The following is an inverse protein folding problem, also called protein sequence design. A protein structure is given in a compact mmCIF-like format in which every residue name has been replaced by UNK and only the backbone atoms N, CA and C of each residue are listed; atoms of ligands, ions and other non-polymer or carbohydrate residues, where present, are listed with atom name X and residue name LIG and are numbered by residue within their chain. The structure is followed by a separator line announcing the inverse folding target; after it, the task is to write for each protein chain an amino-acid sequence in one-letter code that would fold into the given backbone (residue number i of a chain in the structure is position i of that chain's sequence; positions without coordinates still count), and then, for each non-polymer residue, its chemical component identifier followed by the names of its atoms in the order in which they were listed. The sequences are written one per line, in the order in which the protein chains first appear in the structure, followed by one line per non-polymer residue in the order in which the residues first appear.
data_IF_989999064487
#
_entry.id   IF_989999064487
#
_cell.length_a   1.000
_cell.length_b   1.000
_cell.length_c   1.000
_cell.angle_alpha   90.00
_cell.angle_beta   90.00
_cell.angle_gamma   90.00
#
_symmetry.space_group_name_H-M   'P 1'
#
loop_
_entity.id
_entity.type
_entity.pdbx_description
1 polymer ?
#
# COMPACT_ATOMS: atom_id res chain seq x y z
N UNK A 1 -15.27 1.38 23.42
CA UNK A 1 -14.79 0.96 22.34
C UNK A 1 -13.82 1.91 21.74
N UNK A 2 -12.61 1.77 21.84
CA UNK A 2 -11.97 3.00 20.58
C UNK A 2 -12.25 3.15 19.35
N UNK A 3 -12.44 4.81 19.18
CA UNK A 3 -12.68 4.58 17.84
C UNK A 3 -11.98 4.46 16.58
N UNK A 4 -12.76 3.68 15.57
CA UNK A 4 -11.64 2.90 14.18
C UNK A 4 -10.78 4.05 13.57
N UNK A 5 -9.55 4.31 13.79
CA UNK A 5 -8.90 5.17 13.09
C UNK A 5 -10.12 5.50 11.11
N UNK A 6 -10.18 6.77 10.78
CA UNK A 6 -10.76 7.39 9.54
C UNK A 6 -9.27 6.70 8.42
N UNK A 7 -10.00 6.14 7.41
CA UNK A 7 -8.67 6.18 6.85
C UNK A 7 -9.45 6.11 5.17
N UNK A 8 -8.28 6.72 3.74
CA UNK A 8 -8.51 6.50 2.70
C UNK A 8 -7.32 5.78 2.24
N UNK A 9 -7.73 4.36 1.77
CA UNK A 9 -6.69 3.80 1.06
C UNK A 9 -6.56 4.31 -0.30
N UNK A 10 -5.44 4.37 -0.86
CA UNK A 10 -4.85 4.25 -2.20
C UNK A 10 -4.51 3.04 -2.64
N UNK A 11 -4.57 2.41 -3.67
CA UNK A 11 -3.92 1.33 -3.93
C UNK A 11 -4.06 1.07 -5.36
N UNK A 12 -3.62 0.15 -5.86
CA UNK A 12 -3.45 -0.39 -7.15
C UNK A 12 -3.26 -1.90 -7.54
N UNK A 13 -4.58 -2.67 -6.99
CA UNK A 13 -4.64 -3.97 -6.41
C UNK A 13 -3.81 -5.19 -6.99
N UNK A 14 -2.87 -5.56 -6.73
CA UNK A 14 -2.04 -6.99 -7.02
C UNK A 14 -2.75 -7.91 -5.35
N UNK A 15 -2.11 -8.42 -5.65
CA UNK A 15 -1.98 -9.77 -4.30
C UNK A 15 -2.36 -8.93 -2.98
N UNK A 16 -1.41 -8.23 -2.81
CA UNK A 16 -1.18 -8.14 -1.20
C UNK A 16 -1.89 -6.75 -0.90
N UNK A 17 -2.70 -5.76 -2.19
CA UNK A 17 -3.29 -4.82 -2.16
C UNK A 17 -4.75 -5.54 -1.48
N UNK A 18 -5.10 -6.66 -2.11
CA UNK A 18 -6.23 -7.40 -1.87
C UNK A 18 -6.61 -7.39 -0.41
N UNK A 19 -5.45 -7.88 0.23
CA UNK A 19 -5.80 -8.28 1.40
C UNK A 19 -5.82 -6.85 2.56
N UNK A 20 -4.84 -6.04 2.11
CA UNK A 20 -4.53 -4.77 2.73
C UNK A 20 -6.31 -3.85 2.81
N UNK A 21 -7.00 -3.89 1.32
CA UNK A 21 -8.79 -3.82 1.67
C UNK A 21 -9.53 -4.35 2.62
N UNK A 22 -9.27 -5.41 2.76
CA UNK A 22 -10.36 -6.37 3.84
C UNK A 22 -9.74 -5.96 5.10
N UNK A 23 -7.93 -5.99 5.63
CA UNK A 23 -7.71 -5.57 6.75
C UNK A 23 -8.23 -4.08 7.37
N UNK A 24 -8.44 -3.17 6.08
CA UNK A 24 -8.93 -2.12 5.99
C UNK A 24 -10.46 -1.80 6.37
N UNK A 25 -11.12 -2.79 5.85
CA UNK A 25 -13.04 -2.80 5.91
C UNK A 25 -12.66 -2.84 7.03
N UNK A 26 -12.32 -3.84 7.67
CA UNK A 26 -12.72 -4.91 9.39
C UNK A 26 -12.33 -4.13 10.54
N UNK A 27 -10.64 -3.32 10.17
CA UNK A 27 -10.36 -2.47 10.94
C UNK A 27 -10.51 -1.11 11.81
N UNK A 28 -10.67 0.05 9.99
CA UNK A 28 -10.77 1.33 9.91
C UNK A 28 -12.52 1.55 9.79
N UNK A 29 -12.50 2.94 10.21
CA UNK A 29 -13.65 3.57 9.61
C UNK A 29 -13.14 4.05 7.80
N UNK A 30 -13.04 3.05 6.96
CA UNK A 30 -13.07 3.10 5.46
C UNK A 30 -13.61 4.74 5.02
N UNK A 31 -13.32 5.79 4.77
CA UNK A 31 -13.85 6.57 3.91
C UNK A 31 -14.25 6.92 2.82
N UNK A 32 -13.09 5.87 1.97
CA UNK A 32 -12.95 5.64 0.66
C UNK A 32 -11.52 4.53 0.32
N UNK A 33 -12.06 4.48 -1.05
CA UNK A 33 -10.56 3.44 -1.72
C UNK A 33 -10.71 4.50 -2.85
N UNK A 34 -9.21 4.96 -3.07
CA UNK A 34 -8.95 5.71 -4.60
C UNK A 34 -7.68 4.28 -5.26
N UNK A 35 -8.23 4.14 -6.45
CA UNK A 35 -6.97 3.79 -7.53
C UNK A 35 -5.80 4.46 -8.42
N UNK A 36 -5.18 3.79 -8.15
CA UNK A 36 -4.15 4.65 -9.29
C UNK A 36 -3.32 3.54 -10.09
N UNK A 37 -2.68 3.85 -11.38
CA UNK A 37 -2.06 2.77 -12.22
C UNK A 37 -0.52 2.19 -11.79
N UNK A 38 -0.21 0.95 -11.24
CA UNK A 38 0.98 0.55 -10.11
C UNK A 38 0.88 -0.67 -11.10
N UNK A 39 0.66 -1.79 -10.28
CA UNK A 39 1.07 -3.33 -10.35
C UNK A 39 0.27 -3.53 -11.75
N UNK A 40 -1.14 -2.95 -11.91
CA UNK A 40 -1.32 -3.19 -13.35
C UNK A 40 -2.12 -1.82 -14.06
N UNK A 41 -2.05 -1.82 -15.19
CA UNK A 41 -3.21 -0.42 -16.11
C UNK A 41 -4.90 -0.17 -14.62
N UNK A 42 -4.75 1.11 -14.73
CA UNK A 42 -5.84 1.59 -13.77
C UNK A 42 -7.56 1.22 -14.31
N UNK A 43 -7.42 0.65 -15.17
CA UNK A 43 -8.74 -0.25 -15.19
C UNK A 43 -9.18 -1.46 -14.67
N UNK A 44 -7.73 -2.33 -14.60
CA UNK A 44 -7.58 -3.26 -13.97
C UNK A 44 -7.80 -3.44 -12.46
N UNK A 45 -6.46 -2.41 -11.87
CA UNK A 45 -6.64 -1.98 -10.85
C UNK A 45 -7.85 -1.59 -9.77
N UNK A 46 -8.90 -0.89 -10.66
CA UNK A 46 -9.88 -0.60 -10.16
C UNK A 46 -11.08 -1.33 -10.40
N UNK A 47 -11.13 -1.95 -11.10
CA UNK A 47 -11.88 -3.45 -11.52
C UNK A 47 -11.63 -4.01 -10.03
N UNK A 48 -10.12 -4.55 -9.54
CA UNK A 48 -10.16 -5.05 -8.61
C UNK A 48 -9.95 -4.60 -7.15
N UNK A 49 -10.22 -3.52 -6.91
CA UNK A 49 -11.07 -2.98 -5.86
C UNK A 49 -11.84 -3.43 -5.64
N UNK A 50 -13.21 -2.48 -6.68
CA UNK A 50 -14.50 -2.98 -6.69
C UNK A 50 -14.50 -4.56 -6.43
N UNK A 51 -14.19 -5.29 -6.76
CA UNK A 51 -14.16 -6.95 -6.83
C UNK A 51 -14.07 -7.38 -4.83
N UNK A 52 -12.91 -6.64 -5.08
CA UNK A 52 -12.76 -6.93 -3.06
C UNK A 52 -13.45 -6.25 -2.20
N UNK A 53 -13.98 -5.12 -2.25
CA UNK A 53 -14.69 -4.07 -1.72
C UNK A 53 -16.30 -4.89 -1.53
N UNK A 54 -16.38 -5.56 -2.84
CA UNK A 54 -17.88 -6.12 -3.12
C UNK A 54 -17.93 -7.44 -2.26
N UNK A 55 -16.45 -8.51 -2.29
CA UNK A 55 -16.18 -9.47 -1.31
C UNK A 55 -16.89 -8.96 -0.01
N UNK A 56 -16.24 -8.41 0.72
CA UNK A 56 -16.06 -7.99 1.87
C UNK A 56 -17.15 -7.67 2.50
N UNK A 57 -18.27 -7.04 1.53
CA UNK A 57 -19.61 -6.22 1.07
C UNK A 57 -19.77 -4.97 2.17
N UNK A 58 -17.93 -4.24 1.76
CA UNK A 58 -17.81 -2.53 2.01
C UNK A 58 -18.72 -1.80 1.60
N UNK A 59 -19.42 -0.92 1.88
CA UNK A 59 -20.17 0.01 1.30
C UNK A 59 -19.75 1.58 0.90
N UNK A 60 -17.87 1.21 1.08
CA UNK A 60 -17.13 2.54 0.95
C UNK A 60 -17.02 2.81 -0.26
N UNK A 61 -16.87 4.33 -0.67
CA UNK A 61 -16.66 4.50 -2.34
C UNK A 61 -15.59 4.35 -3.00
N UNK A 62 -15.62 4.21 -4.32
CA UNK A 62 -14.54 4.18 -5.06
C UNK A 62 -13.74 4.92 -5.80
N UNK A 63 -12.64 5.54 -5.94
CA UNK A 63 -12.96 6.79 -6.92
C UNK A 63 -11.47 6.15 -7.62
N UNK A 64 -11.13 6.18 -9.36
CA UNK A 64 -10.17 6.03 -9.96
C UNK A 64 -9.61 7.46 -9.67
N UNK A 65 -7.95 7.21 -10.54
CA UNK A 65 -7.30 8.20 -10.29
C UNK A 65 -6.64 8.54 -11.58
N UNK A 66 -4.81 8.51 -10.80
CA UNK A 66 -4.45 8.86 -12.25
C UNK A 66 -3.74 7.22 -12.78
N UNK A 67 -3.30 7.75 -14.43
CA UNK A 67 -3.59 6.25 -15.05
C UNK A 67 -1.85 6.06 -15.67
N UNK A 68 -1.28 7.29 -15.25
CA UNK A 68 0.20 7.48 -15.24
C UNK A 68 0.99 8.33 -14.25
N UNK A 69 2.62 8.04 -14.14
CA UNK A 69 3.17 8.41 -13.59
C UNK A 69 3.27 10.31 -13.48
N UNK A 70 3.65 11.19 -12.72
CA UNK A 70 3.80 12.70 -13.11
C UNK A 70 4.92 12.66 -14.01
N UNK A 71 6.10 12.22 -14.33
CA UNK A 71 7.06 12.53 -15.11
C UNK A 71 7.73 11.41 -15.79
N UNK A 72 7.76 9.79 -15.41
CA UNK A 72 8.41 8.87 -15.57
C UNK A 72 7.26 8.41 -16.48
N UNK A 73 7.92 7.42 -17.61
CA UNK A 73 7.01 6.61 -18.42
C UNK A 73 6.10 5.43 -17.29
N UNK A 74 4.69 5.16 -17.71
CA UNK A 74 4.16 4.33 -16.64
C UNK A 74 4.89 2.90 -17.28
N UNK A 75 4.97 2.34 -15.99
CA UNK A 75 5.81 1.35 -15.31
C UNK A 75 4.31 0.33 -14.48
N UNK A 76 4.50 -1.17 -15.50
CA UNK A 76 3.73 -2.00 -14.35
C UNK A 76 4.70 -3.08 -13.85
N UNK A 77 3.70 -4.20 -13.11
CA UNK A 77 4.19 -5.34 -12.33
C UNK A 77 3.62 -6.88 -12.50
N UNK A 78 3.04 -6.77 -14.12
CA UNK A 78 2.56 -7.77 -15.00
C UNK A 78 3.37 -9.02 -14.74
N UNK A 79 4.78 -8.76 -14.87
CA UNK A 79 5.92 -9.85 -14.11
C UNK A 79 5.82 -10.28 -12.97
N UNK A 80 5.06 -9.90 -12.52
CA UNK A 80 4.85 -10.19 -10.78
C UNK A 80 3.12 -10.52 -10.46
N UNK A 81 2.29 -10.01 -10.96
CA UNK A 81 0.62 -9.95 -10.48
C UNK A 81 -0.02 -10.48 -11.40
N UNK A 82 0.70 -11.00 -13.23
CA UNK A 82 -0.10 -11.16 -13.74
C UNK A 82 -0.96 -9.68 -14.79
N UNK A 83 -1.99 -10.16 -15.64
CA UNK A 83 -1.65 -9.48 -17.00
C UNK A 83 -2.77 -8.15 -16.11
N UNK A 84 -3.85 -8.79 -15.31
CA UNK A 84 -4.92 -8.07 -14.75
C UNK A 84 -4.56 -7.84 -13.32
N UNK A 85 -3.32 -8.21 -12.87
CA UNK A 85 -2.90 -7.94 -11.83
C UNK A 85 -3.27 -8.65 -10.42
N UNK A 86 -4.30 -9.81 -10.70
CA UNK A 86 -5.01 -10.66 -9.84
C UNK A 86 -4.63 -11.96 -10.35
N UNK A 87 -3.62 -12.42 -11.13
CA UNK A 87 -3.25 -13.64 -11.94
C UNK A 87 -3.43 -15.01 -10.19
N UNK A 88 -3.98 -15.96 -10.96
CA UNK A 88 -3.83 -17.20 -10.03
C UNK A 88 -5.65 -17.45 -9.59
N UNK A 89 -6.63 -16.75 -9.68
CA UNK A 89 -7.74 -17.09 -9.23
C UNK A 89 -8.46 -16.29 -10.33
N UNK A 90 -9.89 -17.15 -10.30
CA UNK A 90 -10.82 -17.27 -10.46
C UNK A 90 -11.78 -15.39 -9.82
N UNK A 91 -11.92 -14.24 -10.51
CA UNK A 91 -12.27 -13.29 -10.08
C UNK A 91 -13.77 -13.11 -10.58
N UNK A 92 -14.76 -12.96 -9.81
CA UNK A 92 -16.24 -12.77 -10.31
C UNK A 92 -16.25 -10.76 -10.90
N UNK A 93 -17.42 -11.00 -11.95
CA UNK A 93 -17.28 -9.80 -11.88
C UNK A 93 -17.77 -8.46 -11.15
N UNK A 94 -17.20 -7.43 -10.93
CA UNK A 94 -17.49 -6.39 -9.96
C UNK A 94 -19.02 -6.03 -10.04
N UNK A 95 -19.57 -5.62 -8.64
CA UNK A 95 -21.00 -5.48 -8.81
C UNK A 95 -21.49 -3.94 -9.83
N UNK A 96 -20.44 -2.81 -10.09
CA UNK A 96 -21.09 -1.78 -10.56
C UNK A 96 -19.59 -1.12 -10.72
N UNK A 97 -19.30 -0.12 -11.54
CA UNK A 97 -18.26 0.65 -11.64
C UNK A 97 -17.67 1.49 -10.90
N UNK A 98 -16.12 2.05 -10.39
CA UNK A 98 -16.17 3.03 -9.50
C UNK A 98 -17.26 4.32 -9.55
N UNK A 99 -17.21 4.71 -8.76
CA UNK A 99 -17.88 6.01 -8.42
C UNK A 99 -17.86 6.87 -9.01
N UNK A 100 -16.90 7.61 -9.19
CA UNK A 100 -15.67 8.66 -10.35
C UNK A 100 -14.60 8.14 -10.55
N UNK A 101 -13.91 9.00 -11.39
CA UNK A 101 -12.99 9.11 -11.93
C UNK A 101 -11.94 10.20 -11.37
N UNK A 102 -12.37 10.48 -10.48
CA UNK A 102 -11.79 12.09 -9.53
C UNK A 102 -11.08 11.70 -7.92
N UNK A 103 -10.23 10.87 -7.95
CA UNK A 103 -9.70 10.00 -7.15
C UNK A 103 -8.61 11.53 -5.90
N UNK A 104 -8.07 12.52 -6.92
CA UNK A 104 -7.87 13.22 -6.21
C UNK A 104 -8.63 14.26 -5.51
N UNK A 105 -9.58 14.54 -6.01
CA UNK A 105 -10.54 15.61 -6.10
C UNK A 105 -11.36 14.72 -4.31
N UNK A 106 -11.29 13.72 -4.47
CA UNK A 106 -12.12 13.11 -3.35
C UNK A 106 -11.31 13.29 -2.04
N UNK A 107 -9.75 12.46 -2.45
CA UNK A 107 -9.21 12.79 -1.20
C UNK A 107 -8.81 14.29 -0.56
N UNK A 108 -9.19 15.55 -1.58
CA UNK A 108 -9.21 16.80 -1.36
C UNK A 108 -10.58 17.33 -0.31
N UNK A 109 -11.31 16.73 -1.07
CA UNK A 109 -12.98 17.11 -0.30
C UNK A 109 -12.64 16.63 1.03
N UNK A 110 -12.53 14.85 1.29
CA UNK A 110 -12.59 14.36 2.61
C UNK A 110 -12.10 14.88 3.52
N UNK A 111 -10.74 15.36 3.20
CA UNK A 111 -9.82 15.54 3.84
C UNK A 111 -10.17 17.41 4.41
N UNK A 112 -11.21 17.99 3.73
CA UNK A 112 -11.23 19.17 3.92
C UNK A 112 -12.59 19.22 4.89
N UNK A 113 -13.41 17.98 5.07
CA UNK A 113 -14.75 17.71 5.65
C UNK A 113 -14.66 17.14 7.00
N UNK A 114 -13.79 16.12 7.37
CA UNK A 114 -13.42 15.25 7.73
C UNK A 114 -12.12 14.76 8.38
N UNK A 115 -12.30 15.63 10.02
CA UNK A 115 -10.46 15.67 10.41
C UNK A 115 -10.55 14.06 10.62
N UNK A 116 -9.10 14.25 10.83
CA UNK A 116 -8.30 12.66 11.43
C UNK A 116 -7.72 11.85 10.39
N UNK A 117 -8.54 12.12 9.09
CA UNK A 117 -8.34 10.73 8.15
C UNK A 117 -6.82 10.58 7.90
N UNK A 118 -6.19 9.53 8.18
CA UNK A 118 -4.98 9.08 7.24
C UNK A 118 -5.02 8.81 6.10
N UNK A 119 -3.96 9.16 5.50
CA UNK A 119 -4.13 8.45 3.71
C UNK A 119 -3.30 7.57 3.95
N UNK A 120 -3.73 6.32 3.58
CA UNK A 120 -2.68 5.14 3.69
C UNK A 120 -2.54 4.63 1.93
N UNK A 121 -1.75 4.98 1.31
CA UNK A 121 -1.46 4.70 -0.12
C UNK A 121 0.17 3.28 0.10
N UNK A 122 -0.90 2.71 -0.68
CA UNK A 122 0.09 1.19 -0.85
C UNK A 122 -0.13 0.87 -2.31
N UNK A 123 0.12 2.14 -3.52
CA UNK A 123 0.53 1.82 -4.48
C UNK A 123 1.32 3.29 -4.96
N UNK A 124 1.81 3.83 -6.06
CA UNK A 124 3.01 4.67 -6.30
C UNK A 124 1.98 5.66 -5.77
N UNK A 125 2.87 6.63 -5.19
CA UNK A 125 2.35 7.86 -4.69
C UNK A 125 1.42 8.75 -5.40
N UNK A 126 1.80 8.61 -6.92
CA UNK A 126 0.78 10.13 -7.94
C UNK A 126 -0.68 10.46 -7.11
N UNK A 127 -1.30 9.82 -6.74
CA UNK A 127 -2.95 10.21 -6.28
C UNK A 127 -2.39 11.57 -4.96
N UNK A 128 -2.00 10.78 -4.08
CA UNK A 128 -1.55 11.27 -3.02
C UNK A 128 -0.66 12.74 -3.46
N UNK A 129 0.23 13.01 -4.27
CA UNK A 129 1.03 13.90 -4.87
C UNK A 129 0.47 15.36 -5.66
N UNK A 130 -0.80 14.65 -6.58
CA UNK A 130 -1.64 15.62 -7.28
C UNK A 130 -2.57 15.95 -5.96
N UNK A 131 -2.84 15.61 -5.12
CA UNK A 131 -4.24 16.25 -4.06
C UNK A 131 -3.28 17.16 -2.93
N UNK A 132 -1.54 16.74 -2.67
CA UNK A 132 -1.15 17.87 -2.27
C UNK A 132 -0.64 18.78 -2.73
N UNK A 133 0.13 18.62 -4.30
CA UNK A 133 -0.33 20.26 -5.45
C UNK A 133 -1.16 21.11 -5.39
N UNK A 134 -2.45 19.88 -5.53
CA UNK A 134 -3.64 21.23 -5.91
C UNK A 134 -4.07 21.63 -4.49
N UNK A 135 -4.26 21.28 -3.44
CA UNK A 135 -4.14 21.29 -1.91
C UNK A 135 -3.49 21.25 -0.75
N UNK A 136 -1.96 21.93 -0.94
CA UNK A 136 -1.71 22.25 0.20
C UNK A 136 -1.88 22.37 1.83
N UNK A 137 -3.19 22.87 1.80
CA UNK A 137 -3.86 23.20 3.12
C UNK A 137 -4.19 21.48 4.06
N UNK A 138 -4.72 20.42 3.16
CA UNK A 138 -4.48 19.32 3.65
C UNK A 138 -3.53 19.03 4.32
N UNK A 139 -2.15 18.94 4.31
CA UNK A 139 -1.57 18.49 4.87
C UNK A 139 -1.28 18.87 6.33
N UNK A 140 -2.46 19.69 7.00
CA UNK A 140 -2.72 20.34 8.33
C UNK A 140 -3.70 19.52 9.12
N UNK A 141 -4.47 18.96 7.90
CA UNK A 141 -5.51 18.03 8.30
C UNK A 141 -5.67 17.03 8.57
N UNK A 142 -4.69 16.04 7.86
CA UNK A 142 -4.44 14.74 8.19
C UNK A 142 -3.96 14.32 9.29
N UNK A 143 -4.48 13.36 9.71
CA UNK A 143 -3.91 12.43 10.81
C UNK A 143 -2.02 12.29 10.51
N UNK A 144 -2.14 11.81 9.47
CA UNK A 144 -0.76 11.33 9.07
C UNK A 144 -1.04 10.51 7.25
N UNK A 145 0.21 10.32 6.52
CA UNK A 145 -0.05 9.83 5.70
C UNK A 145 1.01 8.11 6.01
N UNK A 146 0.42 6.98 5.91
CA UNK A 146 1.06 5.54 6.21
C UNK A 146 1.13 5.23 4.88
N UNK A 147 2.28 4.99 4.39
CA UNK A 147 2.87 4.36 3.23
C UNK A 147 3.47 3.04 2.84
N UNK A 148 3.03 2.12 1.97
CA UNK A 148 3.69 0.62 1.69
C UNK A 148 5.08 1.45 0.54
N UNK A 149 6.43 1.52 0.24
CA UNK A 149 6.87 1.71 0.08
C UNK A 149 8.39 2.08 0.69
N UNK A 150 9.58 1.85 -0.69
CA UNK A 150 10.72 2.28 -0.27
C UNK A 150 11.47 1.34 0.42
N UNK A 151 12.61 1.63 0.85
CA UNK A 151 13.30 0.57 1.70
C UNK A 151 15.03 1.06 1.53
N UNK A 152 15.84 -0.12 2.38
CA UNK A 152 17.41 0.24 2.95
C UNK A 152 17.89 -0.35 1.33
N UNK A 153 17.17 -1.02 0.34
CA UNK A 153 17.80 -2.24 -0.23
C UNK A 153 15.89 -2.10 -1.70
N UNK A 154 16.30 -2.41 -2.82
CA UNK A 154 15.14 -2.74 -3.79
C UNK A 154 14.77 -3.93 -4.25
N UNK A 155 13.92 -3.67 -4.47
CA UNK A 155 13.20 -5.31 -5.52
C UNK A 155 12.79 -5.15 -6.57
N UNK A 156 13.11 -3.98 -7.64
CA UNK A 156 12.59 -3.89 -9.20
C UNK A 156 14.11 -3.28 -9.93
N UNK A 157 14.74 -2.18 -8.96
CA UNK A 157 15.87 -2.36 -9.25
C UNK A 157 17.14 -2.44 -7.81
N UNK A 158 17.87 -2.75 -7.67
CA UNK A 158 18.51 -3.16 -6.78
C UNK A 158 18.63 -1.44 -5.79
N UNK A 159 18.16 -0.74 -5.94
CA UNK A 159 18.37 0.56 -5.17
C UNK A 159 17.13 1.04 -4.91
N UNK A 160 16.01 0.30 -5.97
CA UNK A 160 14.28 1.40 -5.29
C UNK A 160 13.35 -0.04 -5.32
N UNK A 161 12.51 0.41 -4.62
CA UNK A 161 11.28 -0.21 -4.19
C UNK A 161 10.46 -0.05 -5.58
N UNK A 162 9.28 -0.80 -6.06
CA UNK A 162 8.61 -0.96 -6.70
C UNK A 162 7.73 0.34 -7.02
N UNK A 163 6.75 0.61 -5.58
CA UNK A 163 6.10 1.65 -5.83
C UNK A 163 6.85 3.15 -5.90
N UNK A 164 7.62 3.39 -5.23
CA UNK A 164 8.63 4.11 -5.34
C UNK A 164 9.37 4.96 -6.82
N UNK A 165 9.89 3.35 -7.28
CA UNK A 165 10.60 3.84 -8.52
C UNK A 165 9.22 3.68 -9.62
N UNK A 166 8.16 3.66 -9.34
CA UNK A 166 6.87 3.69 -10.44
C UNK A 166 7.13 5.35 -10.37
N UNK A 167 6.57 5.73 -9.67
CA UNK A 167 7.00 7.78 -9.80
C UNK A 167 7.51 8.16 -8.17
N UNK A 168 8.92 8.28 -8.90
CA UNK A 168 9.73 8.67 -8.05
C UNK A 168 9.64 9.93 -7.55
N UNK A 169 9.12 10.80 -8.45
CA UNK A 169 8.90 12.01 -8.42
C UNK A 169 7.39 12.78 -7.48
N UNK A 170 6.67 11.90 -7.21
CA UNK A 170 5.66 12.00 -6.35
C UNK A 170 5.88 11.57 -5.48
N UNK A 171 7.01 10.85 -4.97
CA UNK A 171 7.33 10.07 -4.12
C UNK A 171 8.06 11.37 -3.22
N UNK A 172 8.89 12.11 -4.08
CA UNK A 172 9.47 12.74 -3.69
C UNK A 172 9.13 14.06 -3.17
N UNK A 173 8.25 14.07 -3.54
CA UNK A 173 6.99 15.09 -2.92
C UNK A 173 6.44 14.91 -1.74
N UNK A 174 5.96 14.11 -1.72
CA UNK A 174 5.02 13.62 -0.46
C UNK A 174 6.26 13.50 1.04
N UNK A 175 7.37 13.07 0.88
CA UNK A 175 8.23 12.76 1.54
C UNK A 175 8.91 14.04 1.75
N UNK A 176 8.94 14.89 1.28
CA UNK A 176 8.84 16.75 1.51
C UNK A 176 7.63 17.49 2.01
N UNK A 177 6.43 16.68 2.17
CA UNK A 177 5.35 17.64 1.92
C UNK A 177 5.03 18.22 3.61
N UNK A 178 5.39 17.35 4.66
CA UNK A 178 5.38 18.49 6.12
C UNK A 178 4.40 17.45 7.01
N UNK A 179 3.68 16.90 6.20
CA UNK A 179 2.86 15.67 7.03
C UNK A 179 3.60 15.24 7.73
N UNK A 180 2.85 14.37 8.68
CA UNK A 180 3.36 12.91 9.53
C UNK A 180 3.46 11.71 8.88
N UNK A 181 4.53 11.21 8.24
CA UNK A 181 4.89 10.19 7.25
C UNK A 181 5.39 8.75 8.31
N UNK A 182 4.50 7.58 7.70
CA UNK A 182 5.16 6.54 8.29
C UNK A 182 5.86 5.59 6.97
N UNK A 183 6.89 5.17 7.32
CA UNK A 183 6.69 4.50 6.20
C UNK A 183 6.87 2.97 6.53
N UNK A 184 6.49 1.94 6.15
CA UNK A 184 6.57 0.33 5.84
C UNK A 184 7.40 0.09 4.07
N UNK A 185 8.44 -0.13 4.54
CA UNK A 185 9.83 -0.20 3.41
C UNK A 185 9.53 -1.65 3.68
N UNK A 186 10.38 -1.87 2.28
CA UNK A 186 10.69 -3.40 2.53
C UNK A 186 11.37 -4.55 3.19
N UNK A 187 12.22 -3.39 4.20
CA UNK A 187 13.20 -4.00 5.45
C UNK A 187 11.98 -4.75 6.66
N UNK A 188 10.99 -4.29 6.75
CA UNK A 188 9.35 -4.66 7.75
C UNK A 188 8.44 -5.64 6.60
N UNK A 189 8.14 -5.17 5.54
CA UNK A 189 7.32 -5.42 4.66
C UNK A 189 7.31 -7.64 4.90
N UNK A 190 8.99 -7.30 4.35
CA UNK A 190 9.58 -9.16 4.08
C UNK A 190 9.32 -10.09 5.52
N UNK A 191 8.73 -9.38 6.91
CA UNK A 191 8.63 -10.31 7.76
C UNK A 191 7.42 -10.36 8.03
N UNK A 192 6.26 -10.42 6.97
CA UNK A 192 5.07 -10.57 6.90
C UNK A 192 4.64 -11.54 5.75
N UNK A 193 4.36 -12.91 6.26
CA UNK A 193 4.33 -13.27 4.92
C UNK A 193 3.29 -14.46 5.16
N UNK A 194 2.54 -14.52 3.73
CA UNK A 194 1.13 -15.91 3.83
C UNK A 194 2.47 -17.08 3.63
N UNK A 195 2.81 -17.81 4.44
CA UNK A 195 3.58 -19.04 4.07
C UNK A 195 2.75 -20.10 3.83
N UNK A 196 3.01 -21.56 3.02
CA UNK A 196 1.75 -22.49 2.32
C UNK A 196 0.94 -23.08 3.68
N UNK A 197 1.57 -22.99 4.65
CA UNK A 197 0.57 -23.50 5.59
C UNK A 197 -0.37 -22.36 6.38
N UNK A 198 -0.02 -20.84 6.48
CA UNK A 198 -0.89 -19.79 6.28
C UNK A 198 -1.93 -19.78 5.42
N UNK A 199 -1.33 -19.95 4.10
CA UNK A 199 -2.02 -20.35 2.77
C UNK A 199 -3.23 -21.22 2.96
N UNK A 200 -2.71 -22.36 3.36
CA UNK A 200 -3.78 -23.53 3.11
C UNK A 200 -4.86 -22.86 4.82
N UNK A 201 -4.59 -22.54 5.79
CA UNK A 201 -5.66 -22.40 6.68
C UNK A 201 -6.24 -21.12 6.29
N UNK A 202 -5.89 -20.06 5.58
CA UNK A 202 -6.89 -18.75 4.89
C UNK A 202 -7.97 -20.23 4.05
N UNK A 203 -7.37 -21.37 3.27
CA UNK A 203 -8.64 -21.63 2.25
C UNK A 203 -9.70 -22.25 3.13
N UNK A 204 -9.17 -22.59 4.04
CA UNK A 204 -10.72 -23.01 4.97
C UNK A 204 -11.31 -22.48 5.90
N UNK A 205 -10.81 -21.03 5.59
CA UNK A 205 -11.79 -19.97 6.25
C UNK A 205 -13.03 -20.12 5.27
N UNK A 206 -14.38 -20.49 6.33
CA UNK A 206 -15.74 -20.85 5.44
C UNK A 206 -16.63 -19.60 4.76
N UNK A 207 -15.77 -18.66 4.16
CA UNK A 207 -16.50 -17.83 3.38
C UNK A 207 -15.98 -17.43 1.66
N UNK A 208 -16.35 -16.41 1.24
CA UNK A 208 -15.97 -16.24 -0.28
C UNK A 208 -14.31 -15.54 -0.36
N UNK A 209 -13.66 -15.30 0.76
CA UNK A 209 -12.47 -14.59 0.46
C UNK A 209 -11.43 -15.19 0.97
N UNK A 210 -11.42 -16.44 2.09
CA UNK A 210 -10.38 -17.27 2.33
C UNK A 210 -9.80 -18.36 1.08
N UNK A 211 -10.53 -18.94 0.53
CA UNK A 211 -10.27 -19.36 -0.72
C UNK A 211 -9.89 -18.86 -1.56
N UNK A 212 -10.39 -17.62 -2.76
CA UNK A 212 -9.79 -16.51 -3.17
C UNK A 212 -8.20 -16.40 -2.74
N UNK A 213 -8.45 -16.17 -1.64
CA UNK A 213 -6.64 -15.77 -0.77
C UNK A 213 -5.61 -16.65 -1.53
N UNK A 214 -6.20 -17.88 -1.04
CA UNK A 214 -5.49 -19.12 -0.88
C UNK A 214 -5.19 -19.50 -2.16
N UNK A 215 -5.94 -19.12 -3.34
CA UNK A 215 -5.67 -19.21 -4.70
C UNK A 215 -4.58 -18.03 -5.45
N UNK A 216 -5.00 -17.27 -4.56
CA UNK A 216 -4.07 -15.76 -5.12
C UNK A 216 -2.89 -16.01 -4.86
N UNK A 217 -2.42 -16.18 -3.17
CA UNK A 217 -1.02 -16.41 -2.75
C UNK A 217 -0.31 -17.97 -3.15
N UNK A 218 -1.09 -18.91 -3.88
CA UNK A 218 -0.67 -19.67 -4.13
C UNK A 218 -0.14 -19.95 -5.50
N UNK A 219 -0.66 -18.38 -6.21
CA UNK A 219 0.05 -18.01 -7.48
C UNK A 219 1.03 -17.30 -7.39
N UNK A 220 0.88 -16.46 -6.12
CA UNK A 220 2.08 -15.39 -5.88
C UNK A 220 3.70 -16.31 -5.64
N UNK A 221 3.92 -16.83 -4.55
CA UNK A 221 4.52 -17.44 -4.16
C UNK A 221 5.59 -18.10 -4.78
N UNK A 222 5.59 -18.32 -5.96
CA UNK A 222 6.35 -19.51 -6.77
C UNK A 222 6.83 -17.81 -7.60
N UNK A 223 5.86 -16.98 -8.01
CA UNK A 223 6.36 -15.93 -8.66
C UNK A 223 7.79 -15.30 -8.19
N UNK A 224 7.39 -15.15 -6.67
CA UNK A 224 8.36 -14.52 -5.72
C UNK A 224 9.64 -14.97 -6.00
N UNK A 225 9.20 -16.49 -5.57
CA UNK A 225 10.83 -17.06 -5.19
C UNK A 225 11.76 -17.44 -6.50
N UNK A 226 10.99 -16.90 -7.34
CA UNK A 226 12.02 -16.83 -8.72
C UNK A 226 13.15 -15.26 -8.59
N UNK A 227 12.91 -14.46 -7.76
CA UNK A 227 13.65 -13.34 -7.75
C UNK A 227 13.72 -13.04 -6.26
N UNK A 228 13.12 -14.09 -5.37
CA UNK A 228 13.91 -14.52 -4.12
C UNK A 228 13.56 -15.88 -3.40
N UNK A 229 14.88 -16.40 -4.27
CA UNK A 229 14.39 -18.13 -3.51
C UNK A 229 14.67 -18.16 -2.07
N UNK A 230 15.27 -18.01 -1.51
CA UNK A 230 14.82 -17.79 -0.12
C UNK A 230 13.72 -17.34 0.73
N UNK A 231 12.59 -16.96 0.06
CA UNK A 231 11.11 -16.35 0.65
C UNK A 231 10.46 -17.83 0.95
N UNK A 232 9.90 -17.73 2.08
CA UNK A 232 9.14 -18.92 2.76
C UNK A 232 8.09 -18.74 2.73
N UNK A 233 7.36 -17.68 2.24
CA UNK A 233 5.85 -17.20 1.90
C UNK A 233 5.80 -16.38 1.33
N UNK A 234 4.89 -16.03 1.05
CA UNK A 234 4.28 -14.82 -0.32
C UNK A 234 4.33 -13.84 1.06
N UNK A 235 5.21 -12.47 0.06
CA UNK A 235 5.06 -11.05 1.22
C UNK A 235 3.95 -10.58 1.08
N UNK A 236 3.17 -9.89 2.40
CA UNK A 236 2.05 -9.38 2.35
C UNK A 236 2.31 -7.55 2.70
N UNK A 237 3.03 -7.38 1.55
CA UNK A 237 3.64 -5.96 2.05
C UNK A 237 2.55 -4.66 2.33
N UNK A 238 1.41 -4.35 1.45
CA UNK A 238 0.60 -3.79 2.10
C UNK A 238 -0.44 -3.53 3.08
N UNK A 239 -0.62 -4.77 3.78
CA UNK A 239 -1.09 -4.66 5.18
C UNK A 239 -0.62 -3.90 6.25
N UNK A 240 0.97 -3.87 6.31
CA UNK A 240 1.98 -3.30 6.97
C UNK A 240 1.73 -1.47 7.19
N UNK A 241 1.02 -1.10 6.06
CA UNK A 241 0.67 0.29 6.22
C UNK A 241 -0.44 0.75 6.93
N UNK A 242 -1.46 -0.37 6.29
CA UNK A 242 -2.67 -0.25 7.16
C UNK A 242 -2.32 -0.46 8.68
N UNK A 243 -1.66 -1.70 8.90
CA UNK A 243 -1.74 -2.23 10.31
C UNK A 243 -0.79 -1.17 11.04
N UNK A 244 -0.01 -0.32 10.44
CA UNK A 244 0.85 0.95 11.28
C UNK A 244 -0.14 2.13 11.55
N UNK A 245 -1.31 1.96 11.00
CA UNK A 245 -2.14 2.77 11.52
C UNK A 245 -3.29 2.06 12.79
N UNK A 246 -3.84 0.81 12.66
CA UNK A 246 -4.92 0.53 13.18
C UNK A 246 -3.81 -0.70 14.49
N UNK A 247 -3.40 -0.88 14.21
CA UNK A 247 -2.22 -1.56 14.95
C UNK A 247 -0.79 -1.44 15.67
N UNK A 248 -0.60 0.37 15.36
CA UNK A 248 1.02 0.81 15.68
C UNK A 248 1.71 -0.13 16.38
N UNK A 249 1.16 -0.61 17.74
CA UNK A 249 1.99 -1.29 18.45
C UNK A 249 2.49 -2.90 18.58
N UNK A 250 2.17 -2.92 17.11
CA UNK A 250 2.79 -4.05 16.54
C UNK A 250 4.17 -3.90 15.79
N UNK A 251 4.72 -2.43 15.38
CA UNK A 251 5.67 -2.34 14.82
C UNK A 251 6.77 -1.68 15.92
N UNK A 252 8.00 -1.64 15.40
CA UNK A 252 8.84 -1.28 16.35
C UNK A 252 9.92 -0.21 14.76
N UNK A 253 9.77 1.05 14.96
CA UNK A 253 10.50 1.55 14.12
C UNK A 253 11.25 3.36 15.24
N UNK A 254 11.87 3.99 14.20
CA UNK A 254 12.16 5.43 14.56
C UNK A 254 12.37 6.52 13.59
N UNK A 255 12.50 7.65 13.83
CA UNK A 255 12.14 9.18 13.13
C UNK A 255 13.56 9.25 12.22
N UNK A 256 13.35 9.04 11.32
CA UNK A 256 14.99 9.58 9.95
C UNK A 256 14.02 10.65 9.11
N UNK A 257 15.43 11.19 8.70
CA UNK A 257 15.36 12.08 7.52
C UNK A 257 15.21 11.02 6.48
N UNK A 258 14.28 11.04 5.58
CA UNK A 258 13.91 9.93 3.99
C UNK A 258 13.93 11.13 2.78
N UNK A 259 14.73 10.75 1.59
CA UNK A 259 14.62 11.19 0.95
C UNK A 259 14.68 10.42 -0.40
N UNK A 260 13.67 10.94 -2.18
CA UNK A 260 13.63 10.22 -2.73
C UNK A 260 14.65 10.65 -4.02
N UNK A 261 15.76 9.68 -4.44
CA UNK A 261 16.43 9.88 -5.26
C UNK A 261 15.21 9.93 -6.65
N UNK A 262 16.00 11.02 -7.87
CA UNK A 262 14.60 11.39 -8.84
C UNK A 262 15.36 11.12 -10.22
N UNK A 263 16.98 11.18 -10.38
CA UNK A 263 17.47 12.08 -11.68
C UNK A 263 18.65 11.09 -11.66
N UNK A 264 18.99 9.92 -10.51
CA UNK A 264 20.19 9.22 -11.10
C UNK A 264 19.64 7.96 -11.90
N UNK A 265 20.93 7.91 -12.84
CA UNK A 265 20.97 6.74 -13.60
C UNK A 265 20.44 5.18 -13.20
N UNK A 266 20.93 4.57 -12.02
CA UNK A 266 20.97 3.46 -11.27
C UNK A 266 20.34 3.70 -10.01
N UNK A 267 20.15 4.96 -9.61
CA UNK A 267 19.51 4.86 -8.31
C UNK A 267 18.08 5.79 -8.22
N UNK A 268 17.65 6.15 -9.16
CA UNK A 268 16.26 6.72 -9.65
C UNK A 268 15.09 5.58 -8.99
N UNK A 269 14.19 6.49 -7.98
CA UNK A 269 13.48 5.62 -6.60
C UNK A 269 13.98 5.50 -5.73
N UNK A 270 14.96 5.33 -5.44
CA UNK A 270 16.13 4.98 -4.28
C UNK A 270 15.29 5.72 -3.13
N UNK A 271 15.14 5.59 -1.86
CA UNK A 271 14.57 6.25 -0.93
C UNK A 271 16.44 6.07 -0.28
N UNK A 272 16.46 7.17 0.17
CA UNK A 272 17.80 7.47 1.29
C UNK A 272 17.39 7.87 2.81
N UNK A 273 17.67 6.66 3.08
CA UNK A 273 17.45 6.98 4.44
C UNK A 273 18.68 7.48 5.49
N UNK A 274 18.40 8.61 5.95
CA UNK A 274 20.02 8.83 6.69
C UNK A 274 19.62 7.78 8.27
N UNK A 275 20.56 7.02 8.37
CA UNK A 275 21.55 5.81 9.36
C UNK A 275 22.75 6.50 10.16
N UNK A 276 23.02 7.90 9.74
CA UNK A 276 24.44 8.69 10.24
C UNK A 276 24.36 8.57 12.15
N UNK A 277 23.15 9.02 12.32
CA UNK A 277 22.78 9.62 13.89
C UNK A 277 23.60 10.31 14.43
N UNK A 278 24.35 11.64 13.71
CA UNK A 278 25.44 12.74 14.10
C UNK A 278 24.53 14.06 13.74
N UNK A 279 24.51 14.67 15.06
CA UNK A 279 24.59 16.10 15.08
C UNK A 279 24.90 17.14 13.70
N UNK A 280 23.71 17.60 12.99
CA UNK A 280 23.62 18.38 12.21
C UNK A 280 23.39 18.04 11.10
N UNK A 281 22.68 16.79 10.64
CA UNK A 281 21.99 15.94 10.15
C UNK A 281 20.66 17.00 9.80
N UNK A 282 20.22 16.53 8.40
CA UNK A 282 18.64 17.20 8.70
C UNK A 282 17.39 16.70 9.55
N UNK A 283 16.28 17.26 9.59
CA UNK A 283 15.47 17.13 10.73
C UNK A 283 14.62 15.56 10.02
N UNK A 284 14.34 15.08 10.87
CA UNK A 284 13.60 13.48 10.63
C UNK A 284 12.48 13.93 9.74
N UNK A 285 11.74 13.76 8.94
CA UNK A 285 10.66 13.70 8.42
C UNK A 285 9.45 12.51 7.98
N UNK A 286 9.99 11.08 8.77
CA UNK A 286 9.50 9.95 8.37
C UNK A 286 9.92 9.21 9.46
N UNK A 287 8.69 8.44 9.90
CA UNK A 287 8.62 7.47 10.98
C UNK A 287 9.09 6.01 10.28
N UNK A 288 10.23 5.65 9.87
CA UNK A 288 10.56 4.65 9.26
C UNK A 288 10.36 2.92 10.39
N UNK A 289 9.40 2.17 9.93
CA UNK A 289 9.18 1.16 10.62
C UNK A 289 10.68 -0.06 10.04
N UNK A 290 10.93 -0.84 11.20
CA UNK A 290 12.20 -2.05 11.08
C UNK A 290 11.73 -3.11 11.35
N UNK A 291 10.82 -3.38 11.77
CA UNK A 291 10.04 -4.65 12.66
C UNK A 291 9.03 -4.44 13.01
N UNK A 292 7.94 -5.80 12.90
CA UNK A 292 6.84 -6.09 13.00
C UNK A 292 6.65 -7.40 13.76
N UNK A 293 6.24 -7.59 14.77
CA UNK A 293 5.34 -8.48 15.35
C UNK A 293 4.37 -9.33 14.44
N UNK A 294 5.60 -10.40 13.58
CA UNK A 294 4.63 -10.93 12.62
C UNK A 294 3.90 -12.30 12.93
N UNK A 295 3.70 -13.15 14.21
CA UNK A 295 2.71 -13.35 14.58
C UNK A 295 1.25 -12.94 14.79
N UNK A 296 1.58 -11.70 15.68
CA UNK A 296 0.13 -10.94 15.86
C UNK A 296 0.00 -10.32 14.58
N UNK A 297 0.61 -9.81 13.97
CA UNK A 297 0.25 -9.14 12.11
C UNK A 297 -0.63 -10.50 11.68
N UNK A 298 -0.46 -11.41 11.41
CA UNK A 298 -0.67 -12.87 10.66
C UNK A 298 -2.20 -13.04 11.45
N UNK A 299 -2.47 -12.79 13.21
CA UNK A 299 -3.45 -13.56 13.62
C UNK A 299 -4.05 -12.00 13.37
N UNK A 300 -4.08 -11.09 13.17
CA UNK A 300 -4.96 -9.57 12.67
C UNK A 300 -5.45 -9.70 11.34
N UNK A 301 -4.59 -10.58 10.42
CA UNK A 301 -5.07 -10.54 9.31
C UNK A 301 -6.45 -11.70 9.17
N UNK A 302 -5.99 -12.78 9.76
CA UNK A 302 -6.73 -13.68 10.04
C UNK A 302 -8.06 -13.54 10.74
N UNK A 303 -8.38 -12.54 12.00
CA UNK A 303 -9.31 -12.10 12.68
C UNK A 303 -10.06 -11.07 11.09
N UNK A 304 -9.38 -10.29 10.66
CA UNK A 304 -10.21 -9.57 9.26
C UNK A 304 -10.88 -10.26 8.59
N UNK A 305 -10.61 -11.70 8.62
CA UNK A 305 -11.24 -12.58 7.19
C UNK A 305 -12.46 -13.56 7.62
N UNK A 306 -13.02 -13.52 8.88
CA UNK A 306 -13.68 -13.98 9.66
C UNK A 306 -15.06 -13.00 9.82
#
# INVERSE_FOLDING_TARGET
MTDKPKIIVDCDPGHDDAVALVVASHFADLVGVTTVSGNAPLGHTTRNARIILDLVGSGAPLHSGADRPLVVPARHAQDVHGDNGLAGADLPEPSRPADSANAVDFIIDSCRTTEGIWLVPVGPLTNIALALRAAPDIVRRVAGISLMGGGTFGNKTPAAEFNIWADPHAASEVFGCGARLVMSGLDVCHQLQATPERTEMMRRIPNRIGPLFADLFGYFLPVIQKFVPSMKGAPIFDVCAVLSVTHPHLFEGDDRNVVVETAGEHTAGMTLIDMRGRKGLPEPNCRVQWRIDHEAGVAEIGRAHV
#
